data_IF_576146617662
#
_entry.id   IF_576146617662
#
_cell.length_a   1.000
_cell.length_b   1.000
_cell.length_c   1.000
_cell.angle_alpha   90.00
_cell.angle_beta   90.00
_cell.angle_gamma   90.00
#
_symmetry.space_group_name_H-M   'P 1'
#
loop_
_entity.id
_entity.type
_entity.pdbx_description
1 polymer ?
#
# COMPACT_ATOMS: atom_id res chain seq x y z
N UNK A 1 -18.73 14.03 12.61
CA UNK A 1 -18.35 13.41 11.34
C UNK A 1 -17.10 12.54 11.92
N UNK A 2 -17.00 10.93 11.14
CA UNK A 2 -15.83 10.41 11.25
C UNK A 2 -14.82 10.52 10.54
N UNK A 3 -13.92 9.33 10.37
CA UNK A 3 -12.23 9.98 9.47
C UNK A 3 -13.21 9.70 7.81
N UNK A 4 -12.47 10.12 6.99
CA UNK A 4 -12.69 10.53 5.57
C UNK A 4 -11.69 9.61 4.36
N UNK A 5 -10.49 9.48 5.75
CA UNK A 5 -9.73 8.34 5.08
C UNK A 5 -8.75 7.86 5.86
N UNK A 6 -8.09 7.20 5.37
CA UNK A 6 -7.53 6.09 6.31
C UNK A 6 -6.31 5.36 6.00
N UNK A 7 -5.60 4.47 6.47
CA UNK A 7 -5.57 3.12 6.17
C UNK A 7 -5.32 2.13 7.15
N UNK A 8 -6.03 0.89 6.47
CA UNK A 8 -6.32 -0.01 7.75
C UNK A 8 -5.74 -1.67 7.58
N UNK A 9 -5.35 -2.34 8.82
CA UNK A 9 -4.86 -3.95 8.42
C UNK A 9 -5.62 -4.58 9.19
N UNK A 10 -5.33 -6.07 8.95
CA UNK A 10 -5.96 -6.74 9.43
C UNK A 10 -5.37 -8.24 9.68
N UNK A 11 -4.87 -8.75 10.38
CA UNK A 11 -4.93 -10.25 10.67
C UNK A 11 -6.00 -11.22 10.62
N UNK A 12 -5.83 -12.38 9.83
CA UNK A 12 -6.50 -13.18 10.40
C UNK A 12 -7.93 -12.82 9.18
N UNK A 13 -9.23 -13.91 10.05
CA UNK A 13 -9.98 -13.76 8.87
C UNK A 13 -10.95 -14.82 7.87
N UNK A 14 -12.13 -14.85 7.71
CA UNK A 14 -12.73 -15.80 7.12
C UNK A 14 -13.25 -15.02 5.86
N UNK A 15 -13.22 -15.10 4.61
CA UNK A 15 -13.81 -14.16 3.78
C UNK A 15 -14.88 -15.15 2.80
N UNK A 16 -16.12 -14.82 2.09
CA UNK A 16 -17.24 -15.90 1.17
C UNK A 16 -17.65 -15.21 0.72
N UNK A 17 -18.03 -15.04 -0.52
CA UNK A 17 -17.38 -15.02 -1.46
C UNK A 17 -16.28 -14.36 -1.71
N UNK A 18 -14.98 -14.55 -2.69
CA UNK A 18 -13.90 -14.03 -2.34
C UNK A 18 -13.18 -13.55 -3.75
N UNK A 19 -12.76 -12.27 -4.14
CA UNK A 19 -12.21 -12.42 -5.48
C UNK A 19 -11.28 -11.01 -5.56
N UNK A 20 -10.46 -11.67 -6.24
CA UNK A 20 -8.86 -10.81 -7.13
C UNK A 20 -8.91 -10.99 -8.05
N UNK A 21 -7.53 -9.73 -8.28
CA UNK A 21 -6.47 -9.89 -9.21
C UNK A 21 -5.48 -9.81 -8.99
N UNK A 22 -4.58 -10.48 -9.94
CA UNK A 22 -3.00 -10.06 -9.75
C UNK A 22 -2.17 -9.27 -11.10
N UNK A 23 -0.97 -8.87 -10.85
CA UNK A 23 -0.68 -8.02 -11.58
C UNK A 23 -0.17 -8.84 -12.98
N UNK A 24 -0.39 -8.27 -13.81
CA UNK A 24 -0.36 -8.35 -15.74
C UNK A 24 0.65 -7.66 -16.70
N UNK A 25 1.03 -7.98 -17.43
CA UNK A 25 1.50 -7.33 -18.08
C UNK A 25 0.60 -6.69 -19.06
N UNK A 26 0.30 -5.31 -19.55
CA UNK A 26 -0.40 -4.66 -20.22
C UNK A 26 -0.83 -5.39 -22.11
N UNK A 27 -1.74 -5.61 -22.66
CA UNK A 27 -2.15 -6.24 -23.89
C UNK A 27 -2.10 -5.00 -25.15
N UNK A 28 -2.28 -3.91 -24.35
CA UNK A 28 -2.48 -2.34 -25.19
C UNK A 28 -1.14 -1.74 -25.17
N UNK A 29 -1.41 -0.44 -26.19
CA UNK A 29 -0.49 0.39 -25.69
C UNK A 29 -0.40 1.72 -25.28
N UNK A 30 -1.65 1.71 -24.06
CA UNK A 30 -2.00 3.02 -23.67
C UNK A 30 -1.44 2.04 -21.89
N UNK A 31 -1.24 0.95 -21.29
CA UNK A 31 -1.04 1.03 -20.24
C UNK A 31 -0.05 -0.08 -19.82
N UNK A 32 1.48 0.37 -18.94
CA UNK A 32 2.76 -0.36 -18.79
C UNK A 32 2.35 -1.44 -18.16
N UNK A 33 1.03 -1.84 -17.89
CA UNK A 33 0.78 -3.21 -16.73
C UNK A 33 -0.55 -3.11 -16.75
N UNK A 34 -1.22 -4.14 -16.17
CA UNK A 34 -2.72 -4.51 -16.44
C UNK A 34 -2.89 -5.21 -15.00
N UNK A 35 -4.28 -5.40 -14.74
CA UNK A 35 -4.70 -6.51 -13.99
C UNK A 35 -4.88 -7.90 -14.72
N UNK A 36 -5.09 -8.79 -14.15
CA UNK A 36 -5.41 -10.07 -14.47
C UNK A 36 -6.12 -10.22 -14.70
N UNK A 37 -7.53 -11.35 -15.69
CA UNK A 37 -8.87 -12.03 -15.58
C UNK A 37 -9.24 -12.01 -13.67
N UNK A 38 -10.56 -11.39 -13.25
CA UNK A 38 -11.13 -11.89 -12.03
C UNK A 38 -10.41 -13.54 -11.98
N UNK A 39 -10.00 -13.31 -10.65
CA UNK A 39 -9.86 -14.68 -9.66
C UNK A 39 -11.09 -15.01 -8.76
N UNK A 40 -11.62 -15.91 -8.66
CA UNK A 40 -12.95 -16.64 -8.25
C UNK A 40 -13.08 -17.83 -7.57
N UNK A 41 -11.76 -18.17 -6.31
CA UNK A 41 -11.39 -19.50 -5.56
C UNK A 41 -12.98 -19.91 -4.90
N UNK A 42 -13.43 -20.94 -5.33
CA UNK A 42 -14.59 -21.67 -4.57
C UNK A 42 -14.23 -21.90 -2.92
N UNK A 43 -15.04 -21.68 -2.30
CA UNK A 43 -15.61 -21.73 -0.68
C UNK A 43 -14.56 -20.63 -0.14
N UNK A 44 -14.35 -20.54 1.30
CA UNK A 44 -13.69 -19.93 2.29
C UNK A 44 -12.52 -19.99 1.98
N UNK A 45 -11.90 -18.12 1.48
CA UNK A 45 -10.74 -18.24 1.68
C UNK A 45 -10.13 -17.46 3.06
N UNK A 46 -8.83 -17.75 3.58
CA UNK A 46 -8.25 -17.38 5.07
C UNK A 46 -7.36 -16.38 4.44
N UNK A 47 -7.70 -15.27 5.27
CA UNK A 47 -6.32 -14.25 5.09
C UNK A 47 -5.60 -14.59 5.87
N UNK A 48 -4.55 -14.50 5.90
CA UNK A 48 -3.23 -13.86 6.55
C UNK A 48 -3.06 -12.71 7.15
N UNK A 49 -3.19 -11.72 6.36
CA UNK A 49 -2.49 -10.46 6.35
C UNK A 49 -3.28 -9.69 5.46
N UNK A 50 -4.17 -8.50 5.25
CA UNK A 50 -4.41 -7.63 4.56
C UNK A 50 -3.75 -6.57 5.10
N UNK A 51 -3.92 -5.49 4.15
CA UNK A 51 -4.15 -3.76 4.59
C UNK A 51 -4.74 -3.32 3.35
N UNK A 52 -5.22 -2.30 3.46
CA UNK A 52 -5.84 -1.47 2.61
C UNK A 52 -6.22 0.25 2.85
N UNK A 53 -5.79 1.08 1.81
CA UNK A 53 -5.62 2.74 2.06
C UNK A 53 -7.35 2.66 1.81
N UNK A 54 -7.62 3.82 3.16
CA UNK A 54 -9.18 3.89 2.42
C UNK A 54 -9.79 5.61 2.63
N UNK A 55 -10.72 5.45 1.24
CA UNK A 55 -10.58 7.02 0.55
C UNK A 55 -12.14 6.73 -0.35
N UNK A 56 -12.07 7.42 -1.31
CA UNK A 56 -13.41 7.59 -1.78
C UNK A 56 -13.31 7.69 -3.18
N UNK A 57 -14.35 6.80 -3.68
CA UNK A 57 -14.69 6.76 -5.77
C UNK A 57 -16.12 7.55 -5.33
N UNK A 58 -15.92 8.30 -6.70
CA UNK A 58 -17.52 8.90 -7.05
C UNK A 58 -17.85 9.28 -6.11
N UNK A 59 -17.63 10.04 -4.78
CA UNK A 59 -17.99 10.68 -3.84
C UNK A 59 -18.35 9.48 -2.55
N UNK A 60 -18.13 8.15 -3.15
CA UNK A 60 -18.05 6.97 -2.16
C UNK A 60 -17.05 6.51 -1.47
N UNK A 61 -17.60 6.34 0.12
CA UNK A 61 -16.41 5.18 0.26
C UNK A 61 -15.90 4.33 -0.37
N UNK A 62 -14.51 4.23 -0.67
CA UNK A 62 -13.61 3.16 -1.55
C UNK A 62 -12.50 2.37 -0.75
N UNK A 63 -12.12 1.53 -0.69
CA UNK A 63 -10.93 0.91 -0.50
C UNK A 63 -10.04 0.32 -1.76
N UNK A 64 -8.48 0.67 -1.47
CA UNK A 64 -8.03 -0.44 -2.32
C UNK A 64 -6.98 -1.17 -1.27
N UNK A 65 -6.69 -2.21 -1.52
CA UNK A 65 -6.62 -3.41 -0.64
C UNK A 65 -5.82 -4.30 -1.16
N UNK A 66 -4.82 -4.69 -0.91
CA UNK A 66 -3.43 -5.63 -0.84
C UNK A 66 -3.40 -6.79 0.11
N UNK A 67 -3.42 -8.00 0.46
CA UNK A 67 -3.28 -9.25 0.85
C UNK A 67 -2.44 -10.31 0.49
N UNK A 68 -2.52 -11.21 1.52
CA UNK A 68 -1.80 -12.67 1.50
C UNK A 68 -2.83 -13.54 2.34
N UNK A 69 -3.33 -14.72 1.37
CA UNK A 69 -4.53 -15.48 2.15
C UNK A 69 -4.13 -17.14 1.08
N UNK A 70 -4.67 -17.49 1.83
CA UNK A 70 -4.51 -19.38 1.53
C UNK A 70 -6.30 -19.46 0.93
N UNK A 71 -6.08 -20.16 -0.20
CA UNK A 71 -7.38 -20.83 -0.99
C UNK A 71 -7.40 -22.40 -1.03
N UNK A 72 -8.21 -23.12 -1.46
CA UNK A 72 -8.23 -24.37 -1.57
C UNK A 72 -7.21 -25.08 -2.18
N UNK A 73 -6.35 -24.42 -3.20
CA UNK A 73 -5.55 -24.28 -4.24
C UNK A 73 -4.20 -23.85 -3.26
N UNK A 74 -3.88 -23.68 -2.28
CA UNK A 74 -3.05 -22.86 -1.50
C UNK A 74 -2.59 -21.29 -1.20
N UNK A 75 -1.60 -20.81 -1.45
CA UNK A 75 -1.46 -19.24 -0.66
C UNK A 75 -0.95 -19.00 -2.28
N UNK A 76 -1.86 -17.36 -1.90
CA UNK A 76 -2.30 -16.43 -2.99
C UNK A 76 -1.62 -15.08 -2.16
N UNK A 77 -1.83 -13.53 -3.00
CA UNK A 77 -1.25 -12.73 -2.67
C UNK A 77 -1.85 -11.93 -3.75
N UNK A 78 -2.37 -11.00 -3.73
CA UNK A 78 -2.69 -9.73 -4.81
C UNK A 78 -3.45 -8.57 -4.62
N UNK A 79 -4.46 -7.94 -5.40
CA UNK A 79 -5.14 -6.80 -5.11
C UNK A 79 -6.43 -7.74 -4.91
N UNK A 80 -7.15 -7.36 -3.76
CA UNK A 80 -8.99 -7.63 -3.68
C UNK A 80 -9.46 -6.83 -4.02
N UNK A 81 -10.54 -7.29 -4.83
CA UNK A 81 -11.45 -6.75 -5.11
C UNK A 81 -13.09 -6.66 -4.08
N UNK A 82 -11.99 -5.42 -3.55
CA UNK A 82 -13.05 -5.18 -2.04
C UNK A 82 -14.71 -5.02 -2.30
N UNK A 83 -15.45 -4.68 -3.46
CA UNK A 83 -17.05 -4.47 -3.29
C UNK A 83 -17.17 -5.93 -4.23
N UNK A 84 -16.51 -6.67 -4.80
CA UNK A 84 -17.19 -8.01 -4.50
C UNK A 84 -16.56 -8.95 -3.36
N UNK A 85 -15.55 -8.83 -2.69
CA UNK A 85 -15.42 -9.80 -1.35
C UNK A 85 -16.10 -9.62 -0.21
N UNK A 86 -16.33 -10.98 0.81
CA UNK A 86 -17.44 -10.53 1.97
C UNK A 86 -16.48 -11.05 3.14
N UNK A 87 -16.26 -10.38 4.27
CA UNK A 87 -16.09 -10.73 5.42
C UNK A 87 -17.05 -11.90 6.02
N UNK A 88 -16.63 -13.14 6.22
CA UNK A 88 -17.66 -14.24 6.64
C UNK A 88 -17.95 -14.42 7.78
N UNK A 89 -17.33 -13.68 8.99
CA UNK A 89 -16.84 -13.79 9.89
C UNK A 89 -16.44 -12.06 10.67
N UNK A 90 -16.74 -11.69 11.63
CA UNK A 90 -15.96 -10.80 12.56
C UNK A 90 -14.31 -10.63 12.32
N UNK A 91 -14.08 -9.21 12.15
CA UNK A 91 -12.75 -9.60 12.01
C UNK A 91 -12.31 -8.06 12.36
N UNK A 92 -11.01 -8.06 13.33
CA UNK A 92 -10.39 -7.42 14.03
C UNK A 92 -9.43 -6.46 13.02
N UNK A 93 -9.90 -5.32 13.22
CA UNK A 93 -9.25 -4.43 12.02
C UNK A 93 -8.45 -3.29 13.19
N UNK A 94 -7.14 -2.96 12.49
CA UNK A 94 -6.25 -1.78 13.03
C UNK A 94 -6.02 -0.76 12.59
N UNK A 95 -6.04 0.66 12.38
CA UNK A 95 -5.75 1.47 11.42
C UNK A 95 -5.50 3.13 11.84
N UNK A 96 -5.43 3.70 10.99
CA UNK A 96 -5.36 5.20 11.33
C UNK A 96 -5.77 5.75 10.39
N UNK A 97 -6.71 6.49 11.12
CA UNK A 97 -8.10 7.69 10.81
C UNK A 97 -7.82 8.49 10.73
N UNK A 98 -8.17 9.14 9.24
CA UNK A 98 -7.79 10.78 8.47
C UNK A 98 -8.51 11.78 8.97
N UNK A 99 -8.64 12.99 9.03
CA UNK A 99 -9.53 13.90 9.23
C UNK A 99 -9.37 15.32 8.24
N UNK A 100 -10.01 15.88 7.50
CA UNK A 100 -9.79 17.18 6.80
C UNK A 100 -9.15 16.59 5.24
N UNK A 101 -8.33 15.18 5.41
CA UNK A 101 -8.12 14.45 3.75
C UNK A 101 -8.10 13.02 4.05
N UNK A 102 -8.46 12.65 2.43
CA UNK A 102 -8.53 11.45 2.32
C UNK A 102 -7.78 11.06 0.54
N UNK A 103 -7.92 9.73 0.39
CA UNK A 103 -7.45 9.73 -1.53
C UNK A 103 -9.13 9.54 -1.85
N UNK A 104 -8.86 9.90 -3.33
CA UNK A 104 -9.97 10.35 -4.26
C UNK A 104 -9.66 9.69 -5.39
N UNK A 105 -10.30 8.61 -6.02
CA UNK A 105 -10.22 7.62 -7.25
C UNK A 105 -10.21 8.78 -8.15
N UNK A 106 -9.35 9.23 -8.81
CA UNK A 106 -9.49 10.26 -10.08
C UNK A 106 -8.65 9.42 -11.22
N UNK A 107 -9.15 10.15 -12.50
CA UNK A 107 -8.08 9.91 -13.60
C UNK A 107 -6.61 10.30 -13.74
N UNK A 108 -5.68 9.02 -14.07
CA UNK A 108 -4.50 9.94 -13.77
C UNK A 108 -3.85 9.64 -15.28
N UNK A 109 -3.40 10.96 -16.32
CA UNK A 109 -3.20 10.82 -17.76
C UNK A 109 -2.09 10.20 -17.89
N UNK A 110 -1.08 10.02 -17.00
CA UNK A 110 0.52 9.13 -17.20
C UNK A 110 0.16 7.77 -17.80
N UNK A 111 -0.49 7.63 -16.45
CA UNK A 111 -0.58 5.85 -16.57
C UNK A 111 -2.08 5.22 -17.61
N UNK A 112 -2.90 6.00 -17.71
CA UNK A 112 -4.53 5.74 -17.78
C UNK A 112 -5.14 5.05 -17.23
N UNK A 113 -4.73 5.26 -16.07
CA UNK A 113 -5.20 4.49 -15.04
C UNK A 113 -6.51 5.64 -14.18
N UNK A 114 -7.47 4.83 -13.90
CA UNK A 114 -8.01 5.87 -12.28
C UNK A 114 -7.28 5.24 -10.88
N UNK A 115 -6.42 6.42 -10.70
CA UNK A 115 -5.32 6.14 -9.19
C UNK A 115 -6.03 6.94 -7.84
N UNK A 116 -5.53 6.86 -6.35
CA UNK A 116 -5.76 7.33 -5.04
C UNK A 116 -5.03 8.25 -5.26
N UNK A 117 -5.63 9.82 -5.15
CA UNK A 117 -4.80 10.84 -5.78
C UNK A 117 -5.22 11.26 -3.60
N UNK A 118 -3.91 11.89 -2.89
CA UNK A 118 -4.12 12.62 -1.59
C UNK A 118 -4.79 13.82 -2.27
N UNK A 119 -6.19 14.10 -1.33
CA UNK A 119 -6.77 15.51 -1.69
C UNK A 119 -7.06 16.01 -0.06
N UNK A 120 -7.17 17.33 -0.35
CA UNK A 120 -8.13 17.80 1.36
C UNK A 120 -9.63 17.89 0.89
N UNK A 121 -10.34 17.55 2.12
CA UNK A 121 -11.54 17.12 2.43
C UNK A 121 -12.13 18.52 2.85
N UNK A 122 -12.96 19.46 3.02
CA UNK A 122 -13.53 20.64 3.76
C UNK A 122 -12.17 21.63 4.13
N UNK A 123 -12.98 22.26 5.18
CA UNK A 123 -11.65 23.38 5.47
C UNK A 123 -10.42 22.84 6.76
N UNK A 124 -9.45 23.67 6.96
CA UNK A 124 -8.62 23.29 7.44
C UNK A 124 -8.87 23.25 9.20
N UNK A 125 -9.46 22.94 9.44
CA UNK A 125 -9.12 23.16 11.44
C UNK A 125 -8.03 23.48 11.62
N UNK A 126 -7.85 24.59 12.15
CA UNK A 126 -6.27 24.58 12.94
C UNK A 126 -6.08 24.77 13.88
N UNK A 127 -6.94 23.96 14.67
CA UNK A 127 -6.50 23.47 16.06
C UNK A 127 -6.33 21.99 15.74
N UNK A 128 -6.02 21.23 14.66
CA UNK A 128 -5.41 20.33 14.52
C UNK A 128 -3.93 20.16 14.88
N UNK A 129 -2.88 19.69 15.28
CA UNK A 129 -1.55 20.28 16.11
C UNK A 129 -0.65 19.43 14.22
N UNK A 130 0.41 20.32 13.75
CA UNK A 130 0.96 20.24 12.74
C UNK A 130 1.42 18.99 13.13
N UNK A 131 1.59 17.86 11.30
CA UNK A 131 2.41 17.20 11.06
C UNK A 131 2.35 15.86 12.24
N UNK A 132 1.69 15.19 12.00
CA UNK A 132 1.55 13.72 12.58
C UNK A 132 1.45 12.76 11.87
N UNK A 133 0.67 13.12 10.37
CA UNK A 133 0.07 11.98 9.42
C UNK A 133 0.36 12.36 8.26
N UNK A 134 1.09 12.08 7.19
CA UNK A 134 1.12 12.59 5.85
C UNK A 134 0.48 11.62 5.43
N UNK A 135 -0.51 11.38 4.17
CA UNK A 135 -0.92 11.19 2.76
C UNK A 135 -0.48 11.20 1.57
N UNK A 136 0.62 10.48 1.09
CA UNK A 136 1.19 10.50 0.05
C UNK A 136 1.42 9.68 -1.69
N UNK A 137 1.30 9.74 -2.45
CA UNK A 137 0.83 9.30 -3.92
C UNK A 137 2.59 9.19 -4.34
N UNK A 138 3.57 8.44 -4.57
CA UNK A 138 4.45 7.64 -5.48
C UNK A 138 4.24 7.34 -6.72
N UNK A 139 4.42 8.61 -7.87
CA UNK A 139 4.12 8.27 -9.02
C UNK A 139 5.45 7.47 -9.76
N UNK A 140 4.75 6.75 -11.13
CA UNK A 140 6.09 5.83 -11.99
C UNK A 140 7.09 6.37 -12.03
N UNK A 141 8.58 5.67 -11.79
CA UNK A 141 9.67 5.63 -11.96
C UNK A 141 10.09 6.18 -10.91
N UNK A 142 9.83 6.86 -9.84
CA UNK A 142 10.30 7.33 -8.12
C UNK A 142 10.89 6.05 -7.85
N UNK A 143 12.34 5.92 -7.05
CA UNK A 143 12.87 5.13 -6.73
C UNK A 143 11.63 5.31 -4.88
N UNK A 144 10.79 4.35 -4.61
CA UNK A 144 10.12 4.42 -3.48
C UNK A 144 10.67 4.65 -1.90
N UNK A 145 12.24 4.16 -1.89
CA UNK A 145 12.93 4.42 -0.89
C UNK A 145 13.10 6.15 -0.73
N UNK A 146 13.78 6.40 -1.55
CA UNK A 146 14.13 8.03 -1.85
C UNK A 146 13.08 8.73 -1.96
N UNK A 147 11.51 8.36 -2.68
CA UNK A 147 10.71 9.57 -2.53
C UNK A 147 9.87 9.34 -1.11
N UNK A 148 10.13 8.79 -0.15
CA UNK A 148 10.19 8.64 0.96
C UNK A 148 10.74 9.40 2.17
N UNK A 149 11.88 9.36 1.76
CA UNK A 149 12.96 9.80 2.07
C UNK A 149 12.69 12.08 1.76
N UNK A 150 13.01 12.02 1.12
CA UNK A 150 12.54 13.30 0.27
C UNK A 150 11.17 13.73 0.72
N UNK A 151 9.99 12.94 0.78
CA UNK A 151 8.96 13.95 1.59
C UNK A 151 9.30 13.94 3.08
N UNK A 152 9.82 12.85 3.55
CA UNK A 152 10.02 12.83 5.34
C UNK A 152 10.72 14.29 5.70
N UNK A 153 11.82 15.05 4.55
CA UNK A 153 12.72 15.59 4.92
C UNK A 153 11.80 16.80 4.57
N UNK A 154 11.29 17.07 3.41
CA UNK A 154 10.68 18.09 3.01
C UNK A 154 9.21 18.48 3.82
N UNK A 155 9.18 18.02 4.88
CA UNK A 155 8.09 18.13 6.54
C UNK A 155 8.95 17.80 7.50
N UNK A 156 9.63 17.71 7.66
CA UNK A 156 10.51 17.93 8.71
C UNK A 156 10.32 16.66 9.66
N UNK A 157 10.11 15.68 8.91
CA UNK A 157 9.96 14.38 9.92
C UNK A 157 11.66 13.63 9.75
N UNK A 158 12.02 13.54 10.85
CA UNK A 158 13.23 12.60 11.51
C UNK A 158 13.00 11.35 11.36
N UNK A 159 11.95 11.14 11.93
CA UNK A 159 11.45 9.45 12.24
C UNK A 159 10.03 9.37 12.36
N UNK A 160 9.98 8.19 11.49
CA UNK A 160 8.38 7.85 10.76
C UNK A 160 8.03 6.34 11.07
N UNK A 161 6.80 5.99 11.41
CA UNK A 161 6.14 4.54 11.10
C UNK A 161 5.21 4.81 9.37
N UNK A 162 5.77 4.07 8.22
CA UNK A 162 5.52 3.97 7.18
C UNK A 162 4.29 2.75 6.56
N UNK A 163 3.43 3.15 5.92
CA UNK A 163 2.31 2.38 6.00
C UNK A 163 2.09 2.56 4.35
N UNK A 164 1.91 1.45 3.74
CA UNK A 164 1.50 1.37 2.24
C UNK A 164 0.95 0.09 1.62
N UNK A 165 0.77 0.25 0.57
CA UNK A 165 0.49 -0.52 -1.12
C UNK A 165 0.96 0.16 -2.40
N UNK A 166 1.49 -0.61 -3.15
CA UNK A 166 1.75 -0.25 -4.28
C UNK A 166 1.94 -1.46 -5.69
N UNK A 167 2.94 -0.72 -6.75
CA UNK A 167 3.39 -1.60 -7.47
C UNK A 167 5.11 -1.26 -8.08
N UNK A 168 5.56 -2.33 -8.24
CA UNK A 168 6.56 -1.92 -8.08
C UNK A 168 7.55 -2.50 -9.55
N UNK A 169 8.47 -2.13 -10.31
CA UNK A 169 9.13 -3.27 -11.23
C UNK A 169 10.56 -3.61 -10.97
N UNK A 170 10.46 -4.40 -10.61
CA UNK A 170 12.04 -4.91 -10.87
C UNK A 170 12.81 -5.05 -9.78
N UNK A 171 11.99 -5.63 -8.64
CA UNK A 171 12.24 -5.14 -7.32
C UNK A 171 13.85 -5.89 -6.53
N UNK A 172 14.14 -4.89 -5.91
CA UNK A 172 15.54 -6.01 -5.55
C UNK A 172 15.45 -5.63 -3.42
N UNK A 173 16.09 -6.91 -3.67
CA UNK A 173 16.42 -7.01 -1.88
C UNK A 173 17.59 -6.73 -1.40
N UNK A 174 17.45 -6.42 -0.09
CA UNK A 174 18.94 -6.21 0.46
C UNK A 174 19.26 -7.42 0.53
N UNK A 175 19.05 -8.74 0.66
CA UNK A 175 19.75 -9.77 0.42
C UNK A 175 20.61 -10.32 -0.96
N UNK A 176 20.20 -9.67 -1.83
CA UNK A 176 20.63 -9.55 -3.03
C UNK A 176 19.71 -10.60 -3.78
N UNK A 177 18.74 -10.73 -3.49
CA UNK A 177 17.42 -11.38 -4.30
C UNK A 177 16.83 -10.19 -5.66
N UNK A 178 16.52 -10.63 -6.55
CA UNK A 178 15.69 -9.75 -7.48
C UNK A 178 14.39 -11.07 -8.11
N UNK A 179 13.38 -9.89 -8.29
CA UNK A 179 12.32 -10.40 -8.67
C UNK A 179 12.49 -9.63 -9.95
N UNK A 180 12.07 -10.69 -11.47
CA UNK A 180 12.41 -10.11 -12.71
C UNK A 180 11.64 -9.48 -13.20
N UNK A 181 10.57 -9.04 -12.40
CA UNK A 181 8.92 -8.72 -12.78
C UNK A 181 9.22 -7.15 -13.49
N UNK A 182 7.93 -7.54 -14.42
CA UNK A 182 7.69 -5.95 -14.67
C UNK A 182 6.63 -5.35 -13.78
N UNK A 183 5.68 -6.32 -13.86
CA UNK A 183 4.59 -6.13 -12.95
C UNK A 183 4.39 -7.23 -11.47
N UNK A 184 4.04 -5.93 -10.76
CA UNK A 184 4.26 -6.38 -9.25
C UNK A 184 3.29 -6.04 -8.48
N UNK A 185 2.19 -6.33 -7.58
CA UNK A 185 1.49 -6.11 -6.32
C UNK A 185 2.45 -5.83 -5.01
N UNK A 186 2.23 -4.78 -4.60
CA UNK A 186 3.19 -4.70 -2.96
C UNK A 186 2.73 -4.27 -1.67
N UNK A 187 2.64 -5.15 -1.03
CA UNK A 187 2.36 -4.26 0.42
C UNK A 187 3.73 -3.86 1.15
N UNK A 188 3.12 -3.13 2.04
CA UNK A 188 4.41 -2.70 3.39
C UNK A 188 3.81 -3.56 4.93
N UNK A 189 4.75 -4.72 5.00
CA UNK A 189 4.57 -5.54 6.19
C UNK A 189 5.29 -4.26 7.27
N UNK A 190 6.24 -3.76 6.94
CA UNK A 190 7.02 -2.92 8.26
C UNK A 190 7.76 -1.81 7.61
N UNK A 191 7.34 -0.42 7.67
CA UNK A 191 7.91 0.74 6.99
C UNK A 191 8.52 1.07 8.39
N UNK A 192 9.31 2.16 7.87
CA UNK A 192 10.23 3.07 8.44
C UNK A 192 10.91 4.09 8.39
N UNK A 193 11.34 5.30 8.68
CA UNK A 193 11.94 6.07 8.76
C UNK A 193 12.87 6.60 9.33
N UNK A 194 14.01 6.61 9.44
CA UNK A 194 14.79 6.96 10.59
C UNK A 194 16.35 7.69 10.42
N UNK A 195 16.45 8.94 10.85
CA UNK A 195 17.89 9.35 10.86
C UNK A 195 19.31 8.99 11.23
N UNK A 196 19.55 8.37 10.34
CA UNK A 196 21.11 7.88 10.45
C UNK A 196 22.37 8.43 9.81
N UNK A 197 23.03 9.33 11.05
CA UNK A 197 24.19 10.03 10.43
C UNK A 197 23.94 11.00 9.66
N UNK A 198 22.95 11.53 10.00
CA UNK A 198 22.36 13.12 9.45
C UNK A 198 21.47 12.78 8.41
N UNK A 199 21.28 11.72 7.91
CA UNK A 199 20.70 11.14 6.68
C UNK A 199 19.07 10.65 6.92
N UNK A 200 18.12 10.60 6.33
CA UNK A 200 16.94 9.94 6.39
C UNK A 200 17.26 8.85 5.67
N UNK A 201 17.05 7.36 6.21
CA UNK A 201 16.57 6.03 5.73
C UNK A 201 15.33 5.45 5.67
N UNK A 202 15.39 5.10 4.93
CA UNK A 202 13.80 4.03 4.70
C UNK A 202 14.45 2.89 4.64
N UNK A 203 13.34 2.40 5.53
CA UNK A 203 13.56 0.73 5.55
C UNK A 203 12.05 0.13 5.20
N UNK A 204 12.09 -0.79 4.31
CA UNK A 204 10.71 -1.48 3.98
C UNK A 204 11.06 -2.88 3.95
N UNK A 205 10.20 -3.28 4.92
CA UNK A 205 9.68 -5.03 4.84
C UNK A 205 8.47 -4.97 4.23
N UNK A 206 8.47 -5.57 2.71
CA UNK A 206 7.67 -6.31 2.30
C UNK A 206 7.25 -7.29 1.78
N UNK A 207 6.11 -7.79 0.74
CA UNK A 207 5.79 -8.70 0.25
C UNK A 207 5.39 -8.13 -1.12
N UNK A 208 5.98 -9.04 -1.80
CA UNK A 208 5.75 -8.70 -3.11
C UNK A 208 4.77 -10.52 -3.97
N UNK A 209 4.22 -9.98 -4.93
CA UNK A 209 3.47 -10.88 -5.82
C UNK A 209 3.74 -10.98 -7.38
N UNK A 210 4.64 -11.36 -8.30
CA UNK A 210 5.27 -11.11 -9.59
C UNK A 210 4.33 -11.57 -10.37
N UNK A 211 3.86 -11.24 -11.70
CA UNK A 211 2.66 -12.25 -12.93
C UNK A 211 2.49 -13.99 -12.96
N UNK A 212 3.85 -13.85 -12.32
CA UNK A 212 3.21 -15.32 -12.06
C UNK A 212 2.79 -16.02 -11.15
N UNK A 213 2.44 -15.01 -10.05
CA UNK A 213 1.75 -15.48 -8.95
C UNK A 213 2.85 -16.01 -8.02
N UNK A 214 4.29 -15.76 -7.87
CA UNK A 214 5.19 -16.06 -6.82
C UNK A 214 5.08 -15.09 -5.90
N UNK A 215 5.57 -15.64 -4.48
CA UNK A 215 5.25 -14.56 -3.58
C UNK A 215 6.67 -14.24 -3.27
N UNK A 216 7.19 -13.62 -2.71
CA UNK A 216 8.52 -12.77 -2.24
C UNK A 216 8.13 -11.82 -1.11
N UNK A 217 9.11 -12.07 0.05
CA UNK A 217 9.44 -11.05 1.04
C UNK A 217 10.74 -10.85 1.23
N UNK A 218 10.33 -9.86 1.98
CA UNK A 218 12.23 -9.41 2.29
C UNK A 218 12.14 -7.56 2.39
N UNK A 219 13.44 -7.44 2.88
CA UNK A 219 13.58 -5.90 3.37
C UNK A 219 14.14 -5.42 2.11
N UNK A 220 13.57 -4.22 1.20
CA UNK A 220 14.23 -4.07 -0.71
C UNK A 220 15.61 -3.05 0.05
N UNK A 221 16.30 -3.44 -0.84
CA UNK A 221 17.37 -2.46 -0.92
C UNK A 221 17.27 -1.46 -0.97
N UNK A 222 18.61 -0.95 -0.74
CA UNK A 222 18.31 0.70 -1.38
C UNK A 222 18.53 1.00 -2.56
N UNK A 223 17.87 2.40 -2.88
CA UNK A 223 17.97 2.32 -4.27
C UNK A 223 17.43 1.36 -5.46
N UNK A 224 17.03 1.63 -6.93
CA UNK A 224 16.70 0.73 -8.00
C UNK A 224 15.55 -0.21 -7.16
N UNK A 225 14.34 0.58 -6.89
CA UNK A 225 13.24 0.13 -6.42
C UNK A 225 12.27 0.89 -7.24
N UNK A 226 11.70 1.33 -8.59
CA UNK A 226 11.23 1.94 -9.02
C UNK A 226 9.76 1.62 -9.16
N UNK A 227 8.57 2.60 -8.66
CA UNK A 227 7.37 2.54 -8.68
C UNK A 227 6.72 2.33 -10.14
N UNK A 228 5.64 1.63 -10.06
CA UNK A 228 5.38 1.17 -12.11
C UNK A 228 4.27 1.82 -12.13
N UNK A 229 3.43 1.70 -10.85
CA UNK A 229 1.91 2.23 -11.30
C UNK A 229 1.59 3.45 -10.36
N UNK A 230 1.63 2.61 -9.55
CA UNK A 230 1.49 4.05 -8.46
C UNK A 230 2.01 3.11 -6.79
N UNK A 231 2.38 4.14 -6.02
CA UNK A 231 2.60 3.44 -4.70
C UNK A 231 1.55 4.57 -3.81
N UNK A 232 0.77 4.10 -3.08
CA UNK A 232 -0.38 5.51 -2.05
C UNK A 232 0.92 4.85 -0.01
N UNK A 233 0.49 5.93 0.05
CA UNK A 233 0.95 6.04 1.53
C UNK A 233 0.63 6.35 2.39
N UNK A 234 0.54 6.60 3.94
CA UNK A 234 0.58 6.42 4.71
C UNK A 234 1.67 6.56 6.13
N UNK A 235 2.33 7.97 6.40
CA UNK A 235 3.25 8.34 6.67
C UNK A 235 2.98 8.75 8.12
N UNK A 236 3.52 8.24 9.48
CA UNK A 236 3.06 8.60 10.51
C UNK A 236 4.31 8.85 11.60
N UNK A 237 4.66 10.47 11.65
CA UNK A 237 5.88 10.65 12.23
C UNK A 237 5.38 10.32 13.49
N UNK A 238 7.17 9.69 14.35
CA UNK A 238 7.42 9.07 15.28
C UNK A 238 7.77 9.48 15.97
N UNK A 239 8.02 9.47 17.47
CA UNK A 239 8.99 10.86 18.58
C UNK A 239 10.57 9.41 18.22
N UNK A 240 11.94 10.57 18.32
CA UNK A 240 13.29 10.14 18.02
C UNK A 240 13.46 9.13 19.46
N UNK A 241 13.60 7.90 19.01
CA UNK A 241 14.16 7.24 20.04
C UNK A 241 12.85 6.48 20.93
N UNK A 242 11.50 6.38 20.32
CA UNK A 242 10.55 5.66 21.13
C UNK A 242 10.93 4.18 21.09
N UNK A 243 11.35 3.55 21.95
CA UNK A 243 11.43 1.86 21.66
C UNK A 243 9.86 1.30 21.97
N UNK A 244 9.13 0.82 21.21
CA UNK A 244 7.81 0.49 21.18
C UNK A 244 7.69 -0.67 22.09
N UNK A 245 6.79 -0.09 23.46
CA UNK A 245 6.11 -1.26 24.33
C UNK A 245 5.44 -1.87 23.32
N UNK A 246 5.68 -3.35 23.08
CA UNK A 246 4.84 -4.76 23.04
C UNK A 246 3.62 -4.72 24.04
N UNK A 247 2.49 -4.70 22.98
CA UNK A 247 0.72 -5.14 23.28
C UNK A 247 1.07 -5.77 22.41
#
# INVERSE_FOLDING_TARGET
MGCQGGFVTFDHGRFEPFRYVMPSLSSDASHAAWYSPTFAPEGSVRMHRGCAIVGQRDGLPFIHCHGIWDTSEGRRMGHMLASDTRVAEPVEVTGIGLKGVTFDSLEDPETNFRLFEPVRVGNEDPSVPEHSVLLARVRPNEDIGRAIEQICAAHGIEAADVHGIGSLNEVRFADGRRVGSLATEVMIHEGRVEQISGQLRTHLHIAVVDTEGNIHEGILARDDNPVLVTFELVIRASAPGGARREG
#
